data_IF_631705095835
#
_entry.id   IF_631705095835
#
_cell.length_a   1.000
_cell.length_b   1.000
_cell.length_c   1.000
_cell.angle_alpha   90.00
_cell.angle_beta   90.00
_cell.angle_gamma   90.00
#
_symmetry.space_group_name_H-M   'P 1'
#
loop_
_entity.id
_entity.type
_entity.pdbx_description
1 polymer ?
#
# COMPACT_ATOMS: atom_id res chain seq x y z
N UNK A 1 -30.12 -22.96 -24.59
CA UNK A 1 -28.42 -23.04 -23.70
C UNK A 1 -28.05 -22.14 -23.12
N UNK A 2 -28.29 -21.81 -22.12
CA UNK A 2 -28.40 -20.66 -20.71
C UNK A 2 -27.21 -21.40 -20.10
N UNK A 3 -26.04 -21.32 -20.87
CA UNK A 3 -24.67 -21.34 -20.09
C UNK A 3 -24.43 -20.23 -18.87
N UNK A 4 -24.47 -21.15 -17.73
CA UNK A 4 -23.81 -20.63 -16.61
C UNK A 4 -22.59 -19.66 -16.50
N UNK A 5 -22.20 -19.01 -17.07
CA UNK A 5 -21.05 -17.99 -16.97
C UNK A 5 -20.92 -18.16 -15.30
N UNK A 6 -19.99 -18.71 -14.93
CA UNK A 6 -19.46 -18.33 -13.79
C UNK A 6 -18.91 -17.02 -13.69
N UNK A 7 -19.37 -16.54 -13.01
CA UNK A 7 -18.63 -14.91 -13.18
C UNK A 7 -17.22 -14.92 -12.36
N UNK A 8 -16.50 -14.90 -12.41
CA UNK A 8 -14.78 -14.83 -12.16
C UNK A 8 -15.33 -13.66 -11.25
N UNK A 9 -14.98 -13.88 -10.07
CA UNK A 9 -15.08 -12.94 -8.86
C UNK A 9 -13.66 -11.48 -9.10
N UNK A 10 -14.11 -10.47 -9.53
CA UNK A 10 -13.05 -9.67 -9.30
C UNK A 10 -11.63 -9.94 -8.39
N UNK A 11 -10.43 -9.13 -8.67
CA UNK A 11 -9.64 -9.98 -7.57
C UNK A 11 -9.72 -8.37 -7.00
N UNK A 12 -9.32 -8.68 -5.39
CA UNK A 12 -9.34 -7.85 -4.35
C UNK A 12 -8.02 -6.99 -4.23
N UNK A 13 -8.29 -5.71 -3.80
CA UNK A 13 -6.87 -4.66 -3.50
C UNK A 13 -7.08 -3.99 -2.87
N UNK A 14 -6.64 -4.03 -1.61
CA UNK A 14 -6.19 -3.41 -0.71
C UNK A 14 -4.93 -2.16 -0.86
N UNK A 15 -5.98 -0.90 -0.43
CA UNK A 15 -5.15 0.60 -1.59
C UNK A 15 -5.05 1.34 -0.15
N UNK A 16 -3.48 0.97 -0.45
CA UNK A 16 -2.36 2.10 0.72
C UNK A 16 -2.89 3.66 0.64
N UNK A 17 -2.79 4.77 0.90
CA UNK A 17 -2.60 6.06 0.56
C UNK A 17 -1.81 6.96 0.90
N UNK A 18 -1.01 7.56 0.49
CA UNK A 18 0.08 8.69 0.07
C UNK A 18 0.49 9.42 2.00
N UNK A 19 1.35 10.13 1.80
CA UNK A 19 1.93 10.52 3.25
C UNK A 19 0.64 11.56 3.49
N UNK A 20 0.46 11.75 4.35
CA UNK A 20 -0.72 13.36 4.95
C UNK A 20 -1.82 12.81 3.78
N UNK A 21 -2.33 12.13 3.29
CA UNK A 21 -4.55 12.11 2.91
C UNK A 21 -4.73 10.95 3.56
N UNK A 22 -5.61 10.32 3.04
CA UNK A 22 -6.46 9.06 3.53
C UNK A 22 -7.21 8.59 2.52
N UNK A 23 -7.44 6.98 2.73
CA UNK A 23 -7.99 6.32 2.06
C UNK A 23 -9.32 6.82 1.03
N UNK A 24 -10.29 7.14 1.35
CA UNK A 24 -11.34 8.47 1.00
C UNK A 24 -10.61 9.48 -0.33
N UNK A 25 -9.56 9.73 0.19
CA UNK A 25 -8.79 11.08 -0.87
C UNK A 25 -8.42 9.89 -1.93
N UNK A 26 -7.25 9.55 -2.25
CA UNK A 26 -7.10 8.30 -2.57
C UNK A 26 -7.97 7.59 -3.75
N UNK A 27 -9.22 6.97 -2.93
CA UNK A 27 -10.49 6.56 -3.82
C UNK A 27 -11.27 8.00 -4.45
N UNK A 28 -10.69 9.34 -4.26
CA UNK A 28 -11.28 10.47 -5.22
C UNK A 28 -10.40 10.78 -5.83
N UNK A 29 -8.86 10.47 -6.23
CA UNK A 29 -7.34 10.27 -6.86
C UNK A 29 -8.18 9.31 -8.29
N UNK A 30 -8.77 7.67 -7.66
CA UNK A 30 -8.20 6.89 -8.39
C UNK A 30 -9.91 6.74 -9.66
N UNK A 31 -10.97 7.28 -8.43
CA UNK A 31 -12.13 7.80 -9.43
C UNK A 31 -11.65 8.50 -11.00
N UNK A 32 -11.05 9.04 -11.57
CA UNK A 32 -10.50 9.25 -12.48
C UNK A 32 -9.89 8.65 -13.54
N UNK A 33 -9.81 7.46 -12.99
CA UNK A 33 -8.94 6.76 -14.04
C UNK A 33 -9.97 5.57 -14.81
N UNK A 34 -10.26 5.53 -16.21
CA UNK A 34 -10.93 4.54 -16.98
C UNK A 34 -11.64 3.61 -16.12
N UNK A 35 -13.03 3.90 -16.71
CA UNK A 35 -13.44 2.57 -15.92
C UNK A 35 -13.76 1.04 -16.37
N UNK A 36 -13.53 0.94 -17.52
CA UNK A 36 -12.76 -0.15 -18.16
C UNK A 36 -11.89 -0.91 -17.12
N UNK A 37 -10.74 -0.36 -16.34
CA UNK A 37 -9.59 -0.79 -15.20
C UNK A 37 -10.59 -0.76 -14.22
N UNK A 38 -11.06 0.27 -14.06
CA UNK A 38 -11.99 0.24 -12.14
C UNK A 38 -12.77 -0.78 -12.20
N UNK A 39 -13.63 -1.64 -13.10
CA UNK A 39 -14.35 -2.30 -13.48
C UNK A 39 -14.16 -3.59 -13.32
N UNK A 40 -12.43 -4.17 -13.33
CA UNK A 40 -12.01 -5.37 -13.38
C UNK A 40 -11.49 -5.66 -11.66
N UNK A 41 -11.44 -4.73 -11.02
CA UNK A 41 -11.07 -5.10 -9.65
C UNK A 41 -12.10 -4.63 -8.24
N UNK A 42 -11.88 -5.27 -7.21
CA UNK A 42 -12.88 -4.53 -6.00
C UNK A 42 -11.89 -4.46 -4.88
N UNK A 43 -11.54 -2.44 -5.00
CA UNK A 43 -10.48 -1.89 -4.25
C UNK A 43 -11.52 -1.69 -2.96
N UNK A 44 -10.69 -1.72 -1.59
CA UNK A 44 -10.54 -1.71 -0.58
C UNK A 44 -9.45 -0.88 -0.06
N UNK A 45 -10.15 0.68 0.34
CA UNK A 45 -9.04 2.08 0.75
C UNK A 45 -9.25 2.07 2.32
N UNK A 46 -7.77 2.07 2.65
CA UNK A 46 -7.44 1.40 4.04
C UNK A 46 -6.70 3.11 4.57
N UNK A 47 -7.33 4.01 5.70
CA UNK A 47 -6.97 4.81 6.38
C UNK A 47 -5.97 4.35 7.43
N UNK A 48 -4.75 4.70 7.05
CA UNK A 48 -3.17 4.73 7.99
C UNK A 48 -3.33 4.85 9.38
N UNK A 49 -2.61 3.99 10.17
CA UNK A 49 -3.31 4.38 11.89
C UNK A 49 -2.71 5.38 12.38
N UNK A 50 -1.96 6.19 12.09
CA UNK A 50 -1.76 7.53 12.39
C UNK A 50 -2.06 9.01 12.51
N UNK A 51 -2.69 10.14 12.74
CA UNK A 51 -2.94 11.37 12.16
C UNK A 51 -1.94 12.05 12.05
N UNK A 52 -1.82 11.96 11.04
CA UNK A 52 -1.24 13.50 10.26
C UNK A 52 -1.10 14.94 11.35
N UNK A 53 0.79 15.07 11.44
CA UNK A 53 1.19 15.60 12.66
C UNK A 53 1.48 17.61 11.83
N UNK A 54 1.49 17.30 10.58
CA UNK A 54 1.80 18.69 10.00
C UNK A 54 0.53 18.80 8.43
N UNK A 55 1.23 19.98 8.01
CA UNK A 55 0.26 20.24 6.92
C UNK A 55 0.28 18.77 5.73
N UNK A 56 -0.92 19.26 5.29
CA UNK A 56 -0.90 17.70 3.79
C UNK A 56 -0.91 18.99 2.81
N UNK A 57 -0.35 18.50 1.30
CA UNK A 57 -0.17 19.09 0.62
C UNK A 57 -1.62 18.97 -0.58
N UNK A 58 -2.34 18.32 -0.12
CA UNK A 58 -3.73 18.38 -0.70
C UNK A 58 -4.29 19.21 0.29
N UNK A 59 -4.34 19.94 1.08
CA UNK A 59 -5.16 20.67 1.66
C UNK A 59 -5.98 21.96 1.14
N UNK A 60 -5.85 22.10 0.22
CA UNK A 60 -6.53 23.05 -0.84
C UNK A 60 -7.61 22.34 -2.03
N UNK A 61 -7.33 21.06 -1.86
CA UNK A 61 -7.97 20.20 -2.40
C UNK A 61 -8.79 19.41 -1.86
N UNK A 62 -8.37 18.97 -0.75
CA UNK A 62 -9.40 17.84 -0.43
C UNK A 62 -9.45 18.30 1.44
N UNK A 63 -10.64 18.17 2.43
CA UNK A 63 -10.55 18.18 3.24
C UNK A 63 -10.02 17.20 4.87
N UNK A 64 -9.95 17.18 5.90
CA UNK A 64 -9.35 16.33 6.42
C UNK A 64 -10.74 15.63 6.99
N UNK A 65 -10.36 14.16 7.93
CA UNK A 65 -8.75 13.68 8.43
C UNK A 65 -7.47 13.60 7.19
N UNK A 66 -6.38 13.78 7.89
CA UNK A 66 -5.07 13.16 7.08
C UNK A 66 -4.29 12.29 8.18
N UNK A 67 -3.78 11.28 7.42
CA UNK A 67 -3.52 10.11 8.35
C UNK A 67 -1.09 10.02 7.85
N UNK A 68 -0.94 9.10 8.55
CA UNK A 68 0.10 8.70 8.24
C UNK A 68 0.54 7.51 8.26
N UNK A 69 1.26 6.66 7.30
CA UNK A 69 1.47 5.42 7.54
C UNK A 69 2.59 5.00 8.57
N UNK A 70 3.52 5.70 8.84
CA UNK A 70 5.04 6.06 9.59
C UNK A 70 5.22 7.22 9.35
N UNK A 71 6.07 7.47 10.83
CA UNK A 71 6.98 9.16 10.53
C UNK A 71 8.09 9.04 10.25
N UNK A 72 8.82 9.50 9.65
CA UNK A 72 10.39 9.96 9.04
C UNK A 72 10.56 11.31 9.72
N UNK A 73 12.10 11.17 10.59
CA UNK A 73 12.49 12.51 11.05
C UNK A 73 14.52 11.92 10.47
N UNK A 74 15.07 13.30 10.72
CA UNK A 74 16.35 13.21 10.12
C UNK A 74 16.97 12.26 10.96
N UNK A 75 16.88 11.13 11.82
CA UNK A 75 17.41 10.16 12.47
C UNK A 75 17.14 9.18 12.54
N UNK A 76 15.19 8.68 12.13
CA UNK A 76 14.82 7.40 12.25
C UNK A 76 13.59 7.43 11.53
N UNK A 77 13.42 6.35 11.27
CA UNK A 77 11.79 5.77 11.03
C UNK A 77 10.84 5.22 12.10
N UNK A 78 9.67 6.12 12.31
CA UNK A 78 9.07 5.80 13.60
C UNK A 78 7.83 5.23 13.09
N UNK A 79 7.56 4.16 14.65
CA UNK A 79 6.06 3.43 14.06
C UNK A 79 6.09 2.64 12.89
N UNK A 80 7.37 2.11 12.31
CA UNK A 80 6.97 1.29 11.33
C UNK A 80 6.60 -0.02 11.62
N UNK A 81 6.72 -1.14 12.52
CA UNK A 81 6.37 -2.13 13.08
C UNK A 81 5.04 -2.08 13.07
N UNK A 82 4.61 -0.98 13.80
CA UNK A 82 3.36 -1.19 14.13
C UNK A 82 2.14 -0.55 13.06
N UNK A 83 3.09 -0.13 12.05
CA UNK A 83 2.17 -0.08 10.61
C UNK A 83 1.88 -1.01 10.30
N UNK A 84 3.02 -1.88 9.66
CA UNK A 84 2.75 -3.43 9.48
C UNK A 84 1.96 -4.20 9.84
N UNK A 85 2.07 -4.18 11.00
CA UNK A 85 0.73 -5.32 12.14
C UNK A 85 -0.13 -4.74 12.04
N UNK A 86 -0.67 -3.39 11.86
CA UNK A 86 -1.85 -2.86 11.48
C UNK A 86 -2.66 -3.58 9.93
N UNK A 87 -1.59 -3.24 9.21
CA UNK A 87 -1.94 -3.69 7.96
C UNK A 87 -2.13 -5.44 7.71
N UNK A 88 -1.61 -5.92 8.34
CA UNK A 88 -1.62 -7.47 8.79
C UNK A 88 -2.80 -7.71 9.73
N UNK A 89 -3.48 -7.27 10.65
CA UNK A 89 -4.19 -7.34 11.01
C UNK A 89 -5.76 -7.53 9.94
N UNK A 90 -5.68 -5.95 9.25
CA UNK A 90 -7.05 -5.65 8.56
C UNK A 90 -6.95 -6.74 7.50
N UNK A 91 -6.05 -7.11 6.89
CA UNK A 91 -5.78 -8.10 5.81
C UNK A 91 -6.22 -9.34 6.54
N UNK A 92 -5.97 -9.67 8.05
CA UNK A 92 -6.72 -11.42 8.32
C UNK A 92 -8.51 -10.90 8.60
N UNK A 93 -8.88 -9.84 8.93
CA UNK A 93 -10.19 -9.19 9.49
C UNK A 93 -11.10 -8.98 7.65
N UNK A 94 -10.78 -8.45 6.86
CA UNK A 94 -11.31 -8.42 5.63
C UNK A 94 -11.12 -8.60 4.42
N UNK A 95 -10.09 -9.83 4.52
CA UNK A 95 -9.55 -10.49 3.21
C UNK A 95 -9.99 -11.57 2.48
N UNK A 96 -9.69 -12.22 1.98
CA UNK A 96 -8.77 -12.22 1.91
C UNK A 96 -8.36 -11.04 0.38
N UNK A 97 -7.14 -10.74 0.16
CA UNK A 97 -6.74 -9.82 -1.08
C UNK A 97 -6.07 -10.29 -1.73
N UNK A 98 -6.24 -10.13 -3.24
CA UNK A 98 -5.39 -10.52 -4.01
C UNK A 98 -4.22 -9.50 -4.75
N UNK A 99 -4.31 -8.19 -4.43
CA UNK A 99 -3.15 -7.45 -4.46
C UNK A 99 -3.24 -6.74 -3.31
N UNK A 100 -1.94 -5.47 -4.01
CA UNK A 100 -1.69 -4.45 -2.95
C UNK A 100 -1.97 -3.14 -4.22
N UNK A 101 -2.93 -1.97 -3.98
CA UNK A 101 -1.95 -0.99 -4.89
C UNK A 101 -1.71 -0.14 -3.95
N UNK A 102 -0.34 1.31 -4.08
CA UNK A 102 -0.10 1.69 -3.13
C UNK A 102 0.31 3.49 -4.11
N UNK A 103 -0.09 4.27 -3.56
CA UNK A 103 0.53 5.67 -3.80
C UNK A 103 1.85 6.13 -2.89
N UNK A 104 2.70 6.58 -3.47
CA UNK A 104 4.03 7.41 -2.53
C UNK A 104 4.42 6.69 -1.03
N UNK A 105 3.96 7.08 0.13
CA UNK A 105 4.58 6.63 1.31
C UNK A 105 3.72 4.76 1.12
N UNK A 106 2.68 4.44 0.41
CA UNK A 106 2.04 3.35 0.64
C UNK A 106 2.37 2.60 -0.43
N UNK A 107 2.98 3.47 -1.58
CA UNK A 107 3.64 2.85 -2.92
C UNK A 107 4.87 1.78 -1.99
N UNK A 108 5.57 2.62 -1.30
CA UNK A 108 6.88 2.05 -0.49
C UNK A 108 6.34 0.96 -0.01
N UNK A 109 5.03 0.63 0.87
CA UNK A 109 4.62 -0.38 1.56
C UNK A 109 3.89 -1.92 0.66
N UNK A 110 3.85 -1.26 -0.59
CA UNK A 110 3.08 -2.36 -1.28
C UNK A 110 4.46 -2.79 -1.90
N UNK A 111 5.21 -2.09 -2.03
CA UNK A 111 6.54 -2.69 -2.68
C UNK A 111 7.31 -3.89 -1.82
N UNK A 112 7.42 -3.42 -0.28
CA UNK A 112 7.39 -4.10 1.03
C UNK A 112 7.01 -5.32 1.36
N UNK A 113 5.55 -5.71 1.24
CA UNK A 113 4.76 -6.89 1.92
C UNK A 113 5.23 -8.07 1.05
N UNK A 114 5.32 -7.95 -0.61
CA UNK A 114 5.70 -9.48 -1.06
C UNK A 114 7.22 -10.23 -1.01
N UNK A 115 8.65 -9.28 -0.70
CA UNK A 115 9.38 -9.75 0.39
C UNK A 115 9.23 -9.97 1.39
N UNK A 116 8.70 -8.99 2.34
CA UNK A 116 8.66 -9.96 3.96
C UNK A 116 7.49 -10.94 3.75
N UNK A 117 6.39 -11.18 3.06
CA UNK A 117 6.17 -12.44 3.28
C UNK A 117 6.76 -13.70 2.57
N UNK A 118 7.81 -13.26 1.36
CA UNK A 118 9.02 -14.78 1.52
C UNK A 118 9.48 -14.77 2.07
N UNK A 119 10.29 -13.14 2.79
CA UNK A 119 11.07 -13.96 4.03
C UNK A 119 10.60 -14.44 5.60
N UNK A 120 9.22 -14.33 5.46
CA UNK A 120 8.56 -14.57 6.67
C UNK A 120 8.59 -13.77 8.05
N UNK A 121 8.79 -12.74 7.14
CA UNK A 121 9.03 -11.28 8.15
C UNK A 121 7.83 -10.86 8.95
N UNK A 122 7.07 -10.72 7.51
CA UNK A 122 5.79 -10.12 7.98
C UNK A 122 4.67 -10.86 7.09
N UNK A 123 3.33 -10.31 7.38
CA UNK A 123 2.25 -11.00 6.69
C UNK A 123 2.62 -12.54 6.39
N UNK A 124 2.47 -13.12 7.44
CA UNK A 124 2.36 -14.75 7.52
C UNK A 124 1.62 -15.20 7.82
N UNK A 125 0.15 -14.38 8.30
CA UNK A 125 -1.20 -15.15 8.92
C UNK A 125 -1.98 -14.84 7.54
N UNK A 126 -1.64 -14.22 6.40
CA UNK A 126 -2.33 -13.78 5.59
C UNK A 126 -2.11 -14.53 3.94
N UNK A 127 -2.77 -15.16 2.84
CA UNK A 127 -2.54 -15.08 1.66
C UNK A 127 -1.55 -15.01 0.99
N UNK A 128 -0.40 -15.56 0.30
CA UNK A 128 0.28 -14.90 -0.54
C UNK A 128 -0.25 -13.74 -1.62
N UNK A 129 0.21 -12.24 -1.58
CA UNK A 129 -0.27 -11.36 -2.82
C UNK A 129 0.07 -11.91 -3.88
N UNK A 130 -0.66 -11.99 -4.64
CA UNK A 130 -0.42 -12.04 -6.30
C UNK A 130 -0.23 -10.53 -7.18
N UNK A 131 0.06 -10.01 -6.92
CA UNK A 131 0.58 -8.72 -7.59
C UNK A 131 0.56 -7.36 -6.61
N UNK A 132 1.52 -6.39 -7.58
CA UNK A 132 0.97 -5.09 -6.95
C UNK A 132 1.63 -3.81 -7.66
N UNK A 133 0.13 -3.28 -7.42
CA UNK A 133 0.69 -1.63 -8.31
C UNK A 133 1.25 -0.47 -7.36
N UNK A 134 2.01 -0.17 -7.70
CA UNK A 134 3.42 0.87 -7.21
C UNK A 134 3.30 2.36 -7.83
N UNK A 135 2.57 3.25 -7.26
CA UNK A 135 2.74 4.06 -7.77
C UNK A 135 3.33 5.58 -7.17
N UNK A 136 4.45 6.05 -7.84
CA UNK A 136 5.76 7.02 -7.01
C UNK A 136 5.89 6.71 -5.78
N UNK A 137 5.97 5.16 -5.77
CA UNK A 137 6.86 4.22 -4.47
C UNK A 137 8.47 5.11 -4.86
N UNK A 138 9.36 4.74 -3.24
CA UNK A 138 10.45 5.40 -2.95
C UNK A 138 11.14 3.78 -1.77
N UNK A 139 12.38 3.48 -1.79
CA UNK A 139 12.71 2.97 -1.10
C UNK A 139 13.57 4.05 -0.08
N UNK A 140 12.98 3.21 1.10
CA UNK A 140 13.48 3.94 2.68
C UNK A 140 15.08 2.97 3.13
N UNK A 141 15.65 3.44 2.46
CA UNK A 141 17.52 3.01 2.48
C UNK A 141 18.10 4.06 3.37
N UNK A 142 17.78 5.60 3.41
CA UNK A 142 19.23 6.24 4.20
C UNK A 142 18.28 7.05 5.24
N UNK A 143 17.88 6.75 6.29
CA UNK A 143 18.14 6.82 8.01
C UNK A 143 19.66 6.93 8.75
N UNK A 144 20.16 8.20 9.41
CA UNK A 144 21.08 8.11 10.14
C UNK A 144 20.83 6.64 11.21
N UNK A 145 19.93 6.02 11.44
CA UNK A 145 19.67 4.92 12.51
C UNK A 145 20.03 3.68 11.81
N UNK A 146 20.05 3.85 10.46
CA UNK A 146 19.51 2.75 9.45
C UNK A 146 18.14 2.49 9.10
N UNK A 147 17.89 1.80 8.24
CA UNK A 147 16.62 1.59 8.05
C UNK A 147 15.48 0.75 8.65
N UNK A 148 14.48 0.76 9.14
CA UNK A 148 13.84 -0.23 9.90
C UNK A 148 14.33 -1.63 9.61
N UNK A 149 14.01 -2.70 11.13
CA UNK A 149 14.76 -3.72 10.60
C UNK A 149 13.80 -4.81 10.07
N UNK A 150 12.44 -4.71 9.77
CA UNK A 150 11.26 -5.09 8.64
C UNK A 150 12.18 -5.29 7.72
N UNK A 151 13.08 -3.82 7.13
CA UNK A 151 13.49 -3.39 5.82
C UNK A 151 14.70 -4.06 5.39
N UNK A 152 15.53 -4.67 6.48
CA UNK A 152 16.55 -5.04 6.70
C UNK A 152 17.20 -6.04 5.01
N UNK A 153 16.57 -6.87 4.64
CA UNK A 153 16.45 -8.17 3.77
C UNK A 153 15.34 -7.78 2.45
N UNK A 154 14.83 -7.07 2.45
CA UNK A 154 13.46 -6.99 1.44
C UNK A 154 13.82 -6.43 0.18
N UNK A 155 14.97 -5.69 0.09
CA UNK A 155 15.60 -5.23 -1.15
C UNK A 155 17.11 -6.36 -1.87
N UNK A 156 17.34 -7.29 -1.10
CA UNK A 156 17.95 -8.34 -1.49
C UNK A 156 18.12 -8.76 -3.09
N UNK A 157 16.51 -8.84 -3.05
CA UNK A 157 16.22 -9.71 -4.33
C UNK A 157 14.78 -8.91 -4.48
N UNK A 158 14.86 -9.22 -6.04
CA UNK A 158 13.14 -7.97 -6.68
C UNK A 158 12.20 -9.01 -6.30
N UNK A 159 10.93 -8.26 -6.04
CA UNK A 159 9.85 -8.47 -6.19
C UNK A 159 9.51 -9.84 -7.19
N UNK A 160 8.84 -10.57 -6.42
CA UNK A 160 8.61 -12.12 -6.64
C UNK A 160 7.05 -12.51 -7.44
N UNK A 161 6.71 -11.31 -7.68
CA UNK A 161 4.99 -11.32 -8.18
C UNK A 161 4.88 -10.52 -9.22
N UNK A 162 3.65 -10.23 -10.18
CA UNK A 162 3.74 -9.39 -11.07
C UNK A 162 3.55 -8.33 -10.39
N UNK A 163 4.45 -7.17 -11.19
CA UNK A 163 4.61 -6.01 -10.36
C UNK A 163 4.38 -4.46 -11.29
N UNK A 164 4.00 -3.59 -11.06
CA UNK A 164 3.00 -2.20 -12.14
C UNK A 164 3.70 -0.86 -11.35
N UNK A 165 4.75 -0.48 -11.82
CA UNK A 165 5.55 0.43 -11.28
C UNK A 165 5.21 2.05 -12.26
N UNK A 166 4.46 3.00 -11.57
CA UNK A 166 3.96 4.17 -11.76
C UNK A 166 4.81 5.38 -11.48
N UNK A 167 5.86 5.70 -12.06
CA UNK A 167 6.93 6.46 -11.79
C UNK A 167 6.73 7.83 -13.00
N UNK A 168 6.68 9.36 -12.24
CA UNK A 168 6.66 10.28 -12.79
C UNK A 168 7.75 10.45 -13.87
N UNK A 169 8.19 11.53 -14.65
CA UNK A 169 9.71 11.94 -15.01
C UNK A 169 10.25 12.55 -13.86
N UNK A 170 11.39 12.54 -13.66
CA UNK A 170 12.11 13.34 -12.77
C UNK A 170 12.26 14.65 -13.90
#
# INVERSE_FOLDING_TARGET
MGGNQVRRKKPRVLCLHGFRTSGEILKKMMAKWPHSVLNNFDFDFLDAPFHARGKSDVESLYDPPYYEWYQVNEMECVHFDECIAYIEDYMIKHGPFDGLLGFSQGGMLASVVPPMQREGAAFTSVPKIKFVIIISGFELRELKSGPPKLLANVYSVPIDCPSLHLIEKP
#
